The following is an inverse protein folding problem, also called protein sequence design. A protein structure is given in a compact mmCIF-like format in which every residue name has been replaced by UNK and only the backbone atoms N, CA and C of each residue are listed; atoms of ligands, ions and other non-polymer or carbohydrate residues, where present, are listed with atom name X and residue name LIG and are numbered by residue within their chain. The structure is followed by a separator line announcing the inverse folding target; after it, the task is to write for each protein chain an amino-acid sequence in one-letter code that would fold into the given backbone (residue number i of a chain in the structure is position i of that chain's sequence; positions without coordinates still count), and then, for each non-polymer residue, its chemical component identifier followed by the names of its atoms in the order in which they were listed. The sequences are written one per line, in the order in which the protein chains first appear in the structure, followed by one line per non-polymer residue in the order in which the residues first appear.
data_IF_829459104660
#
_entry.id   IF_829459104660
#
_cell.length_a   1.000
_cell.length_b   1.000
_cell.length_c   1.000
_cell.angle_alpha   90.00
_cell.angle_beta   90.00
_cell.angle_gamma   90.00
#
_symmetry.space_group_name_H-M   'P 1'
#
loop_
_entity.id
_entity.type
_entity.pdbx_description
1 polymer ?
#
# COMPACT_ATOMS: atom_id res chain seq x y z
N UNK A 1 11.57 19.11 -9.93
CA UNK A 1 10.10 18.53 -9.89
C UNK A 1 9.66 17.82 -8.51
N UNK A 2 10.19 16.33 -8.52
CA UNK A 2 9.76 15.83 -7.65
C UNK A 2 10.12 16.21 -5.95
N UNK A 3 11.41 16.45 -5.99
CA UNK A 3 12.05 16.61 -4.71
C UNK A 3 11.35 18.24 -4.26
N UNK A 4 11.29 19.09 -5.16
CA UNK A 4 10.73 20.29 -4.99
C UNK A 4 9.27 20.53 -4.45
N UNK A 5 8.35 19.27 -4.82
CA UNK A 5 6.65 18.92 -4.79
C UNK A 5 7.08 18.24 -2.96
N UNK A 6 8.51 17.58 -2.58
CA UNK A 6 8.23 17.07 -1.11
C UNK A 6 8.94 18.17 0.18
N UNK A 7 9.32 19.36 -0.72
CA UNK A 7 9.94 19.84 0.24
C UNK A 7 9.05 20.92 0.39
N UNK A 8 7.78 21.66 -0.45
CA UNK A 8 6.84 22.34 -0.29
C UNK A 8 5.57 21.52 0.46
N UNK A 9 5.95 20.29 0.36
CA UNK A 9 4.86 18.99 1.31
C UNK A 9 5.52 19.26 2.78
N UNK A 10 6.94 19.12 3.17
CA UNK A 10 7.39 19.15 4.63
C UNK A 10 7.14 20.74 5.05
N UNK A 11 7.00 21.64 4.11
CA UNK A 11 6.94 22.76 4.72
C UNK A 11 5.07 23.27 5.00
N UNK A 12 4.96 22.98 4.10
CA UNK A 12 3.36 22.50 4.72
C UNK A 12 3.02 22.27 5.89
N UNK A 13 3.00 20.98 5.98
CA UNK A 13 3.52 20.03 7.76
C UNK A 13 3.79 20.94 8.53
N UNK A 14 5.28 21.68 8.39
CA UNK A 14 5.52 22.01 9.59
C UNK A 14 5.15 23.34 10.09
N UNK A 15 3.95 24.32 8.69
CA UNK A 15 2.78 25.40 9.33
C UNK A 15 1.88 25.01 9.69
N UNK A 16 1.22 23.73 9.25
CA UNK A 16 -0.09 22.91 9.39
C UNK A 16 -0.41 22.20 10.41
N UNK A 17 0.76 21.07 10.81
CA UNK A 17 0.28 20.61 12.02
C UNK A 17 1.12 20.80 12.93
N UNK A 18 0.38 20.91 14.47
CA UNK A 18 0.95 20.97 15.86
C UNK A 18 2.34 20.26 15.75
N UNK A 19 3.38 21.30 16.41
CA UNK A 19 4.37 20.72 16.89
C UNK A 19 4.95 19.44 17.50
N UNK A 20 3.73 19.63 18.74
CA UNK A 20 3.51 18.73 19.69
C UNK A 20 3.24 17.04 19.15
N UNK A 21 2.06 17.45 17.98
CA UNK A 21 1.90 16.18 17.32
C UNK A 21 3.12 15.34 16.67
N UNK A 22 4.07 16.68 15.78
CA UNK A 22 4.92 15.90 15.52
C UNK A 22 6.19 15.32 16.15
N UNK A 23 6.51 16.11 17.18
CA UNK A 23 7.50 15.57 18.70
C UNK A 23 6.52 13.97 19.03
N UNK A 24 5.29 14.11 19.55
CA UNK A 24 4.66 12.58 19.60
C UNK A 24 5.15 11.69 18.14
N UNK A 25 4.89 11.72 17.17
CA UNK A 25 5.21 11.04 16.49
C UNK A 25 6.20 10.77 15.82
N UNK A 26 7.28 11.46 16.16
CA UNK A 26 9.08 11.23 16.02
C UNK A 26 9.34 10.64 17.32
N UNK A 27 8.90 10.47 18.96
CA UNK A 27 9.23 9.71 19.41
C UNK A 27 8.50 8.18 19.35
N UNK A 28 7.54 7.88 18.95
CA UNK A 28 7.06 6.61 18.66
C UNK A 28 7.30 6.07 17.18
N UNK A 29 8.16 6.89 16.34
CA UNK A 29 9.01 6.23 14.64
C UNK A 29 10.55 5.61 15.50
N UNK A 30 10.98 6.69 16.90
CA UNK A 30 12.45 6.56 17.20
C UNK A 30 12.39 4.91 18.37
N UNK A 31 11.38 4.57 18.90
CA UNK A 31 11.04 3.17 19.70
C UNK A 31 11.55 2.37 18.83
N UNK A 32 10.83 2.66 17.26
CA UNK A 32 11.93 0.88 16.34
C UNK A 32 12.36 1.45 15.82
N UNK A 33 13.31 2.60 15.12
CA UNK A 33 14.50 2.94 14.35
C UNK A 33 15.34 3.43 15.29
N UNK A 34 15.27 3.62 16.33
CA UNK A 34 16.72 4.46 17.76
C UNK A 34 16.22 5.47 17.32
N UNK A 35 17.09 6.39 18.76
CA UNK A 35 17.14 7.72 18.61
C UNK A 35 17.53 8.17 17.45
N UNK A 36 17.13 9.58 17.20
CA UNK A 36 17.65 10.19 16.05
C UNK A 36 18.81 11.28 16.84
N UNK A 37 19.90 11.62 16.73
CA UNK A 37 20.59 12.48 17.44
C UNK A 37 20.97 13.32 16.42
N UNK A 38 21.48 14.88 16.61
CA UNK A 38 21.84 15.65 15.50
C UNK A 38 23.35 15.71 15.45
N UNK A 39 24.09 15.18 15.69
CA UNK A 39 25.42 14.88 15.81
C UNK A 39 25.62 13.43 15.09
N UNK A 40 24.44 12.37 14.57
CA UNK A 40 24.64 11.20 13.78
C UNK A 40 25.04 12.01 12.21
N UNK A 41 25.80 11.38 11.68
CA UNK A 41 26.11 11.19 10.48
C UNK A 41 24.76 11.34 9.27
N UNK A 42 24.08 10.61 10.02
CA UNK A 42 22.65 10.08 8.68
C UNK A 42 21.36 11.13 9.54
N UNK A 43 21.74 12.12 10.33
CA UNK A 43 20.72 12.98 10.71
C UNK A 43 19.66 13.36 10.25
N UNK A 44 20.62 14.31 8.69
CA UNK A 44 19.15 14.84 7.89
C UNK A 44 18.26 13.56 7.35
N UNK A 45 18.89 12.44 6.61
CA UNK A 45 18.33 11.70 6.06
C UNK A 45 17.65 10.66 6.79
N UNK A 46 17.61 11.09 8.43
CA UNK A 46 17.07 9.93 9.28
C UNK A 46 15.91 11.00 9.45
N UNK A 47 15.96 11.94 9.82
CA UNK A 47 14.67 12.80 9.48
C UNK A 47 13.73 13.21 8.47
N UNK A 48 14.33 13.10 7.07
CA UNK A 48 13.94 13.19 6.32
C UNK A 48 12.74 11.99 5.88
N UNK A 49 13.28 10.55 6.51
CA UNK A 49 12.66 9.31 6.55
C UNK A 49 11.77 9.33 7.29
N UNK A 50 11.94 10.17 9.25
CA UNK A 50 10.83 10.27 9.73
C UNK A 50 9.44 10.75 9.31
N UNK A 51 9.86 11.73 8.23
CA UNK A 51 8.94 12.83 7.94
C UNK A 51 7.74 12.12 6.69
N UNK A 52 9.14 11.45 5.96
CA UNK A 52 7.93 10.69 4.58
C UNK A 52 7.45 9.42 5.87
N UNK A 53 7.79 8.83 6.72
CA UNK A 53 6.68 8.08 7.64
C UNK A 53 5.69 8.31 8.30
N UNK A 54 5.55 9.60 8.53
CA UNK A 54 4.79 10.27 8.93
C UNK A 54 3.63 10.52 8.29
N UNK A 55 4.02 10.81 7.77
CA UNK A 55 3.29 11.52 6.11
C UNK A 55 2.38 10.14 5.47
N UNK A 56 3.37 8.94 4.80
CA UNK A 56 2.98 8.38 4.05
C UNK A 56 2.21 7.35 4.55
N UNK A 57 3.08 6.71 6.07
CA UNK A 57 2.98 5.33 6.29
C UNK A 57 1.83 5.16 7.47
N UNK A 58 1.87 6.74 8.24
CA UNK A 58 0.85 6.68 9.86
C UNK A 58 -0.51 6.70 8.91
N UNK A 59 -1.53 5.78 9.56
CA UNK A 59 -2.95 6.30 9.29
C UNK A 59 -3.44 6.92 10.74
N UNK A 60 -4.16 7.91 10.63
CA UNK A 60 -4.88 8.46 11.39
C UNK A 60 -5.91 7.75 11.93
N UNK A 61 -6.22 7.61 13.39
CA UNK A 61 -7.35 6.70 13.94
C UNK A 61 -8.92 7.12 13.18
N UNK A 62 -9.71 6.41 13.35
CA UNK A 62 -10.56 6.39 12.20
C UNK A 62 -10.79 7.00 10.97
N UNK A 63 -9.46 7.54 10.56
CA UNK A 63 -10.02 7.93 8.63
C UNK A 63 -9.79 6.55 8.02
N UNK A 64 -9.10 5.53 8.58
CA UNK A 64 -8.35 4.61 7.49
C UNK A 64 -7.57 5.46 6.29
N UNK A 65 -7.30 6.69 6.42
CA UNK A 65 -6.35 7.46 5.39
C UNK A 65 -4.69 7.50 6.15
N UNK A 66 -4.15 7.87 5.17
CA UNK A 66 -3.04 8.30 6.04
C UNK A 66 -3.13 9.76 6.44
N UNK A 67 -1.55 10.54 7.08
CA UNK A 67 -1.63 11.74 7.23
C UNK A 67 -1.97 12.63 6.16
N UNK A 68 -1.36 12.48 5.08
CA UNK A 68 -1.21 12.99 3.51
C UNK A 68 -2.56 12.69 2.91
N UNK A 69 -3.47 11.58 2.69
CA UNK A 69 -4.78 11.30 2.76
C UNK A 69 -5.55 12.55 2.73
N UNK A 70 -5.12 12.34 4.57
CA UNK A 70 -6.21 13.47 5.20
C UNK A 70 -6.03 14.56 4.58
N UNK A 71 -4.71 15.65 4.57
CA UNK A 71 -4.08 16.67 3.72
C UNK A 71 -4.61 17.04 3.03
N UNK A 72 -4.84 15.91 2.20
CA UNK A 72 -5.06 16.43 0.61
C UNK A 72 -6.75 16.73 0.39
N UNK A 73 -7.75 15.55 1.21
CA UNK A 73 -8.91 15.73 1.23
C UNK A 73 -9.64 17.38 1.92
N UNK A 74 -8.98 17.88 3.01
CA UNK A 74 -9.18 18.69 3.44
C UNK A 74 -8.92 20.07 2.73
N UNK A 75 -7.71 19.71 2.01
CA UNK A 75 -7.42 20.89 0.81
C UNK A 75 -7.43 20.54 -0.38
N UNK A 76 -8.04 20.12 -0.70
CA UNK A 76 -8.73 19.89 -2.61
C UNK A 76 -9.11 21.13 -2.91
N UNK A 77 -10.26 21.80 -2.02
CA UNK A 77 -10.69 22.93 -2.82
C UNK A 77 -9.66 24.40 -3.00
N UNK A 78 -8.86 24.26 -2.03
CA UNK A 78 -8.17 25.50 -1.80
C UNK A 78 -6.42 25.28 -2.94
N UNK A 79 -6.39 24.19 -3.14
CA UNK A 79 -5.16 24.08 -4.12
C UNK A 79 -5.36 24.19 -5.44
N UNK A 80 -3.95 24.43 -6.43
CA UNK A 80 -4.11 23.99 -7.47
C UNK A 80 -4.36 22.45 -7.90
N UNK A 81 -4.74 22.99 -9.41
CA UNK A 81 -4.63 21.70 -9.71
C UNK A 81 -3.88 20.62 -10.15
N UNK A 82 -2.48 21.49 -10.49
CA UNK A 82 -1.45 21.15 -10.63
C UNK A 82 -0.83 20.08 -9.07
N UNK A 83 -0.85 21.45 -8.18
CA UNK A 83 -0.15 20.80 -7.06
C UNK A 83 -1.44 19.62 -6.56
N UNK A 84 -2.19 19.47 -6.34
CA UNK A 84 -3.13 18.45 -6.05
C UNK A 84 -3.07 16.83 -6.59
N UNK A 85 -2.68 17.05 -8.26
CA UNK A 85 -2.09 16.17 -8.79
C UNK A 85 -0.77 15.42 -7.95
N UNK A 86 0.25 16.51 -7.96
CA UNK A 86 1.71 16.31 -7.57
C UNK A 86 1.16 15.17 -6.21
N UNK A 87 0.95 15.91 -5.36
CA UNK A 87 0.52 15.43 -4.32
C UNK A 87 -0.16 13.88 -3.75
N UNK A 88 -1.88 13.86 -4.23
CA UNK A 88 -1.97 12.82 -5.32
C UNK A 88 -0.91 11.69 -5.66
N UNK A 89 0.42 12.23 -6.44
CA UNK A 89 0.86 10.81 -7.20
C UNK A 89 2.12 10.43 -5.91
N UNK A 90 2.07 11.82 -4.60
CA UNK A 90 3.01 11.34 -4.01
C UNK A 90 2.39 10.44 -3.32
N UNK A 91 1.12 10.44 -2.64
CA UNK A 91 0.17 9.34 -2.20
C UNK A 91 0.21 7.62 -2.38
N UNK A 92 0.55 7.95 -3.72
CA UNK A 92 0.48 6.49 -4.47
C UNK A 92 1.72 6.03 -4.23
N UNK A 93 2.81 6.32 -3.50
CA UNK A 93 4.52 5.70 -3.56
C UNK A 93 4.64 4.63 -3.15
N UNK A 94 5.07 4.01 -3.51
CA UNK A 94 5.98 2.82 -3.34
C UNK A 94 6.68 2.55 -2.14
N UNK A 95 6.90 2.23 -0.75
CA UNK A 95 8.24 2.12 0.29
C UNK A 95 8.45 0.37 -0.16
N UNK A 96 9.22 0.28 -0.59
CA UNK A 96 10.27 -1.05 -0.33
C UNK A 96 11.88 -1.35 -0.29
N UNK A 97 12.32 -2.50 -0.21
CA UNK A 97 13.33 -2.97 0.11
C UNK A 97 14.23 -3.41 -1.81
N UNK A 98 14.59 -2.51 -1.91
CA UNK A 98 14.90 -2.73 -3.40
C UNK A 98 16.51 -2.94 -3.42
N UNK A 99 16.52 -4.19 -4.64
CA UNK A 99 17.42 -4.86 -5.02
C UNK A 99 18.02 -3.83 -6.64
N UNK A 100 19.41 -3.88 -6.29
CA UNK A 100 19.55 -2.73 -7.86
C UNK A 100 20.14 -3.93 -8.49
N UNK A 101 19.28 -3.84 -9.90
CA UNK A 101 20.17 -5.10 -11.08
C UNK A 101 20.30 -4.32 -11.59
N UNK A 102 20.49 -2.87 -12.14
CA UNK A 102 20.46 -2.28 -13.29
C UNK A 102 21.21 -0.91 -13.16
N UNK A 103 22.37 -0.20 -13.85
CA UNK A 103 22.47 0.94 -13.14
C UNK A 103 22.78 1.81 -14.51
N UNK A 104 22.27 2.72 -15.38
CA UNK A 104 22.82 3.61 -16.32
C UNK A 104 22.82 4.38 -16.48
N UNK A 105 23.41 5.76 -16.97
CA UNK A 105 23.74 7.23 -16.71
C UNK A 105 22.21 8.01 -15.89
N UNK A 106 21.00 7.79 -16.18
CA UNK A 106 20.62 8.41 -16.14
C UNK A 106 18.88 7.47 -15.30
N UNK A 107 18.70 6.06 -15.63
CA UNK A 107 18.07 5.34 -15.18
C UNK A 107 18.57 4.15 -14.16
N UNK A 108 18.14 3.57 -13.02
CA UNK A 108 18.13 2.58 -12.46
C UNK A 108 17.24 1.29 -12.08
N UNK A 109 17.50 0.25 -12.81
CA UNK A 109 16.21 -0.65 -12.51
C UNK A 109 16.42 -1.44 -11.12
N UNK A 110 15.33 -1.29 -10.21
CA UNK A 110 15.52 -2.35 -9.08
C UNK A 110 14.56 -3.18 -8.78
N UNK A 111 14.39 -4.08 -8.20
CA UNK A 111 13.93 -5.02 -7.75
C UNK A 111 13.18 -5.24 -6.38
N UNK A 112 11.85 -4.71 -6.55
CA UNK A 112 11.02 -4.65 -5.25
C UNK A 112 11.15 -6.24 -4.47
N UNK A 113 11.64 -6.43 -3.28
CA UNK A 113 11.83 -7.29 -2.34
C UNK A 113 10.46 -7.81 -1.95
N UNK A 114 9.63 -7.04 -1.59
CA UNK A 114 8.30 -7.38 -1.40
C UNK A 114 7.08 -7.85 -2.20
N UNK A 115 7.14 -7.32 -3.56
CA UNK A 115 6.44 -8.01 -4.50
C UNK A 115 7.58 -8.80 -6.00
N UNK A 116 8.32 -8.89 -5.82
CA UNK A 116 9.22 -9.02 -6.92
C UNK A 116 9.04 -8.59 -8.27
N UNK A 117 8.60 -7.60 -8.44
CA UNK A 117 8.09 -6.83 -9.21
C UNK A 117 9.15 -5.91 -9.57
N UNK A 118 9.82 -5.35 -11.02
CA UNK A 118 10.61 -4.48 -11.30
C UNK A 118 10.41 -3.09 -11.71
N UNK A 119 10.85 -1.71 -11.54
CA UNK A 119 10.48 -0.44 -11.42
C UNK A 119 12.17 -0.10 -12.34
N UNK A 120 11.73 0.68 -13.29
CA UNK A 120 13.39 1.09 -13.65
C UNK A 120 12.47 3.19 -13.56
N UNK A 121 13.70 3.25 -12.84
CA UNK A 121 13.64 4.79 -12.26
C UNK A 121 14.52 5.55 -12.67
N UNK A 122 13.75 7.13 -12.96
CA UNK A 122 14.33 8.07 -13.73
C UNK A 122 14.96 8.78 -12.66
N UNK A 123 16.34 8.58 -12.66
CA UNK A 123 17.36 9.07 -11.88
C UNK A 123 18.86 9.80 -12.55
N UNK A 124 19.02 10.79 -12.40
CA UNK A 124 20.17 11.29 -12.83
C UNK A 124 21.46 11.18 -12.08
N UNK A 125 22.49 11.04 -12.48
CA UNK A 125 23.95 11.13 -12.15
C UNK A 125 24.01 9.11 -11.02
N UNK A 126 22.84 8.41 -11.85
CA UNK A 126 22.70 6.90 -10.85
C UNK A 126 24.06 6.25 -10.89
N UNK A 127 24.71 6.28 -11.39
CA UNK A 127 25.90 5.80 -10.95
C UNK A 127 27.03 5.97 -10.33
N UNK A 128 27.04 7.25 -9.77
CA UNK A 128 27.52 7.74 -8.41
C UNK A 128 27.31 7.21 -6.99
N UNK A 129 25.41 6.86 -7.22
CA UNK A 129 25.09 6.69 -5.87
C UNK A 129 24.42 4.97 -5.80
N UNK A 130 24.80 4.28 -6.83
CA UNK A 130 23.87 2.91 -6.91
C UNK A 130 25.23 2.34 -7.36
N UNK A 131 24.62 0.75 -6.85
CA UNK A 131 25.70 -0.56 -7.34
C UNK A 131 24.99 -1.70 -7.63
N UNK A 132 25.34 -2.61 -8.57
CA UNK A 132 24.69 -3.66 -8.87
C UNK A 132 24.59 -4.70 -7.61
N UNK A 133 23.45 -5.28 -7.49
CA UNK A 133 23.46 -6.18 -6.05
C UNK A 133 23.43 -5.34 -5.41
N UNK A 134 23.24 -3.77 -4.62
CA UNK A 134 22.99 -3.28 -3.40
C UNK A 134 21.65 -3.16 -2.96
N UNK A 135 21.35 -3.45 -2.01
CA UNK A 135 19.71 -3.43 -1.22
C UNK A 135 20.14 -2.39 -0.54
N UNK A 136 18.95 -1.61 -0.25
CA UNK A 136 18.60 -0.74 0.63
C UNK A 136 17.21 -0.36 0.90
N UNK A 137 16.52 -0.13 1.54
CA UNK A 137 15.19 1.04 1.86
C UNK A 137 15.47 2.38 1.02
N UNK A 138 14.20 2.49 0.54
CA UNK A 138 13.33 3.72 -0.29
C UNK A 138 12.42 3.61 -0.34
N UNK A 139 12.10 4.83 -1.61
CA UNK A 139 10.41 5.19 -1.54
C UNK A 139 10.67 5.49 -3.21
N UNK A 140 9.62 5.16 -4.11
CA UNK A 140 9.41 5.29 -5.10
C UNK A 140 8.19 6.43 -5.34
N UNK A 141 8.04 7.12 -6.72
CA UNK A 141 6.21 7.72 -6.67
C UNK A 141 6.33 7.62 -8.24
N UNK A 142 5.31 7.27 -8.64
CA UNK A 142 4.94 6.88 -10.08
C UNK A 142 4.34 8.46 -10.30
N UNK A 143 5.24 9.39 -11.32
CA UNK A 143 4.68 10.31 -12.41
C UNK A 143 4.31 10.22 -13.61
N UNK A 144 3.88 10.61 -14.37
CA UNK A 144 3.87 10.50 -15.95
C UNK A 144 4.50 9.58 -16.44
N UNK A 145 3.77 8.13 -16.00
CA UNK A 145 4.00 7.04 -16.58
C UNK A 145 5.26 6.72 -16.18
N UNK A 146 5.95 7.41 -15.70
CA UNK A 146 7.35 7.05 -15.04
C UNK A 146 7.65 6.81 -13.64
N UNK A 147 8.89 6.37 -12.97
CA UNK A 147 8.96 6.12 -11.03
C UNK A 147 10.20 6.74 -11.26
N UNK A 148 9.71 7.84 -10.01
CA UNK A 148 11.70 8.97 -9.31
C UNK A 148 11.85 8.28 -8.04
N UNK A 149 12.29 8.45 -7.38
CA UNK A 149 13.20 8.34 -5.91
C UNK A 149 12.67 9.87 -5.11
N UNK A 150 11.96 9.10 -4.19
CA UNK A 150 12.71 10.66 -3.28
C UNK A 150 13.72 10.81 -2.81
N UNK A 151 14.59 10.35 -2.83
CA UNK A 151 16.09 10.86 -2.78
C UNK A 151 16.44 10.27 -0.84
N UNK A 152 15.95 9.34 -0.43
CA UNK A 152 16.27 9.45 1.22
C UNK A 152 16.40 8.17 1.17
N UNK A 153 17.28 7.54 1.66
CA UNK A 153 18.28 5.76 1.53
C UNK A 153 18.65 5.53 2.56
N UNK A 154 18.31 4.25 2.91
CA UNK A 154 18.94 3.66 3.86
C UNK A 154 19.88 2.46 3.55
N UNK A 155 21.00 2.24 2.47
CA UNK A 155 21.92 1.16 2.28
C UNK A 155 22.15 -0.07 3.33
N UNK A 156 22.28 -1.07 2.92
CA UNK A 156 22.50 -2.03 3.90
C UNK A 156 23.51 -2.52 3.73
N UNK A 157 24.43 -3.41 4.60
CA UNK A 157 25.67 -4.32 4.69
C UNK A 157 25.69 -5.14 3.37
N UNK A 158 26.45 -5.59 2.75
CA UNK A 158 26.85 -6.77 1.55
C UNK A 158 26.20 -8.10 2.22
N UNK A 159 27.21 -8.21 3.68
CA UNK A 159 26.80 -9.08 4.52
C UNK A 159 25.28 -9.69 5.13
N UNK A 160 24.27 -8.33 5.15
CA UNK A 160 23.22 -8.96 5.35
C UNK A 160 22.10 -8.95 4.53
N UNK A 161 22.53 -9.19 3.33
CA UNK A 161 21.34 -9.24 2.32
C UNK A 161 20.61 -10.67 2.13
N UNK A 162 21.33 -11.97 2.43
CA UNK A 162 20.65 -13.24 3.21
C UNK A 162 19.71 -13.17 3.58
N UNK A 163 19.90 -12.46 4.85
CA UNK A 163 19.05 -12.25 6.55
C UNK A 163 17.70 -11.27 5.66
N UNK A 164 18.31 -10.07 5.25
CA UNK A 164 17.08 -9.28 4.69
C UNK A 164 16.12 -9.80 3.06
N UNK A 165 16.91 -10.38 2.18
CA UNK A 165 15.93 -11.58 1.55
C UNK A 165 15.49 -12.79 2.43
N UNK A 166 15.42 -13.13 3.45
CA UNK A 166 15.18 -13.70 4.18
C UNK A 166 13.40 -13.39 4.87
N UNK A 167 13.74 -12.07 5.32
CA UNK A 167 12.95 -11.15 5.99
C UNK A 167 11.62 -10.57 4.99
N UNK A 168 12.06 -10.23 3.77
CA UNK A 168 11.08 -10.13 2.71
C UNK A 168 10.68 -10.97 2.06
N UNK A 169 10.88 -12.01 2.29
CA UNK A 169 10.42 -13.26 1.07
C UNK A 169 9.54 -13.83 2.31
N UNK A 170 9.13 -13.70 3.77
CA UNK A 170 8.26 -14.07 4.14
C UNK A 170 7.19 -13.17 4.31
N UNK A 171 7.33 -11.51 3.74
CA UNK A 171 6.52 -11.14 3.62
C UNK A 171 5.54 -11.36 2.24
N UNK A 172 6.27 -11.35 1.28
CA UNK A 172 5.80 -11.94 -0.49
C UNK A 172 5.03 -12.65 -0.03
N UNK A 173 4.95 -14.07 0.51
CA UNK A 173 4.72 -15.26 1.10
C UNK A 173 3.44 -14.98 1.53
N UNK A 174 3.11 -14.31 2.28
CA UNK A 174 1.58 -13.30 3.00
C UNK A 174 1.19 -12.51 2.15
N UNK A 175 1.68 -12.11 0.97
CA UNK A 175 0.52 -11.25 0.70
C UNK A 175 0.22 -11.89 -0.85
N UNK A 176 0.82 -12.60 -1.27
CA UNK A 176 0.75 -13.97 -2.45
C UNK A 176 -0.70 -15.10 -1.84
N UNK A 177 -0.71 -15.06 -0.05
CA UNK A 177 -1.68 -15.89 -0.03
C UNK A 177 -3.19 -14.67 0.06
N UNK A 178 -2.93 -13.64 0.18
CA UNK A 178 -4.27 -12.92 0.28
C UNK A 178 -4.47 -12.10 -1.54
N UNK A 179 -3.50 -12.40 -1.94
CA UNK A 179 -3.86 -12.32 -3.37
C UNK A 179 -4.34 -13.30 -3.89
N UNK A 180 -4.11 -14.82 -3.77
CA UNK A 180 -4.67 -15.76 -3.99
C UNK A 180 -6.53 -16.11 -3.31
N UNK A 181 -6.34 -15.62 -1.89
CA UNK A 181 -7.59 -15.08 -1.44
C UNK A 181 -8.57 -14.34 -2.06
N UNK A 182 -8.07 -13.18 -2.32
CA UNK A 182 -8.70 -12.25 -3.16
C UNK A 182 -9.57 -12.69 -4.16
N UNK A 183 -8.23 -13.71 -5.37
CA UNK A 183 -8.93 -13.90 -6.50
C UNK A 183 -10.28 -15.07 -6.24
N UNK A 184 -10.00 -15.88 -5.19
CA UNK A 184 -10.76 -16.82 -4.98
C UNK A 184 -12.29 -16.14 -4.75
N UNK A 185 -12.42 -15.08 -3.71
CA UNK A 185 -13.37 -14.25 -3.93
C UNK A 185 -13.85 -13.30 -4.73
N UNK A 186 -13.13 -13.02 -5.82
CA UNK A 186 -13.57 -12.59 -6.93
C UNK A 186 -14.36 -13.34 -7.92
N UNK A 187 -13.95 -14.40 -8.30
CA UNK A 187 -14.29 -15.89 -8.92
C UNK A 187 -15.97 -15.53 -8.18
N UNK A 188 -15.84 -15.92 -6.79
CA UNK A 188 -17.11 -16.28 -6.21
C UNK A 188 -18.16 -15.25 -6.44
N UNK A 189 -17.89 -14.04 -6.54
CA UNK A 189 -18.41 -12.84 -6.76
C UNK A 189 -19.17 -12.61 -8.20
N UNK A 190 -17.99 -13.38 -9.16
CA UNK A 190 -19.24 -13.50 -10.44
C UNK A 190 -19.51 -14.33 -10.66
N UNK A 191 -19.75 -15.46 -10.51
CA UNK A 191 -20.74 -16.25 -10.34
C UNK A 191 -21.88 -16.32 -9.39
N UNK A 192 -22.02 -15.54 -8.33
CA UNK A 192 -23.24 -14.85 -8.03
C UNK A 192 -23.92 -13.88 -8.46
N UNK A 193 -22.86 -12.87 -9.46
CA UNK A 193 -23.59 -12.26 -10.38
C UNK A 193 -24.54 -12.48 -11.27
N UNK A 194 -23.75 -13.64 -12.02
CA UNK A 194 -24.55 -14.80 -13.01
C UNK A 194 -25.81 -15.25 -12.62
N UNK A 195 -25.47 -15.57 -11.29
CA UNK A 195 -26.97 -16.36 -10.59
C UNK A 195 -28.33 -15.94 -10.51
N UNK A 196 -27.49 -14.26 -10.21
CA UNK A 196 -28.40 -12.83 -10.10
C UNK A 196 -29.07 -12.64 -11.77
N UNK A 197 -28.43 -12.34 -12.56
CA UNK A 197 -28.94 -12.17 -13.71
C UNK A 197 -29.46 -13.21 -14.44
N UNK A 198 -29.60 -14.41 -14.23
CA UNK A 198 -30.21 -15.72 -14.52
C UNK A 198 -31.50 -15.51 -13.58
N UNK A 199 -31.83 -15.34 -12.61
CA UNK A 199 -32.79 -15.39 -11.47
C UNK A 199 -33.39 -14.36 -11.50
N UNK A 200 -32.89 -12.95 -12.21
CA UNK A 200 -33.76 -11.76 -12.25
C UNK A 200 -34.90 -11.95 -14.15
N UNK A 201 -34.15 -12.71 -14.98
CA UNK A 201 -34.48 -12.89 -16.44
C UNK A 201 -35.61 -14.04 -15.96
N UNK A 202 -35.98 -14.61 -15.10
CA UNK A 202 -36.96 -15.97 -15.12
C UNK A 202 -37.77 -15.56 -13.72
N UNK A 203 -37.55 -14.32 -13.56
CA UNK A 203 -38.47 -13.73 -12.90
C UNK A 203 -39.38 -12.71 -13.87
N UNK A 204 -38.90 -12.02 -14.64
CA UNK A 204 -39.69 -11.57 -15.58
C UNK A 204 -40.52 -12.41 -16.66
N UNK A 205 -39.77 -13.33 -16.66
CA UNK A 205 -40.35 -14.89 -17.75
C UNK A 205 -41.59 -15.53 -17.19
N UNK A 206 -41.78 -15.07 -15.88
CA UNK A 206 -42.70 -16.06 -15.21
C UNK A 206 -43.82 -15.17 -14.80
N UNK A 207 -43.32 -13.46 -15.12
CA UNK A 207 -44.11 -12.13 -14.34
C UNK A 207 -45.07 -12.57 -16.15
N UNK A 208 -44.59 -12.14 -17.15
CA UNK A 208 -44.87 -12.41 -18.47
C UNK A 208 -46.12 -13.31 -18.63
N UNK A 209 -45.76 -14.47 -18.25
CA UNK A 209 -46.44 -16.12 -18.03
C UNK A 209 -47.76 -15.70 -17.52
N UNK A 210 -47.84 -15.38 -15.87
CA UNK A 210 -48.89 -14.84 -14.78
C UNK A 210 -50.18 -14.01 -15.88
N UNK A 211 -49.18 -12.84 -16.47
CA UNK A 211 -49.81 -11.73 -17.48
C UNK A 211 -50.56 -12.39 -18.40
N UNK A 212 -50.53 -13.45 -18.86
CA UNK A 212 -51.10 -14.26 -20.07
C UNK A 212 -51.69 -15.53 -19.99
N UNK A 213 -51.79 -15.62 -18.64
CA UNK A 213 -52.54 -16.84 -18.21
C UNK A 213 -54.35 -16.80 -17.69
N UNK A 214 -55.29 -17.01 -18.36
CA UNK A 214 -56.72 -16.52 -18.13
C UNK A 214 -57.14 -18.26 -16.86
N UNK A 215 -56.20 -19.31 -16.59
CA UNK A 215 -56.69 -20.20 -16.34
C UNK A 215 -56.24 -19.97 -14.86
N UNK A 216 -57.23 -20.21 -13.73
CA UNK A 216 -56.40 -20.13 -12.02
C UNK A 216 -56.02 -20.52 -11.36
N UNK A 217 -55.59 -22.33 -11.97
CA UNK A 217 -54.86 -23.31 -11.54
C UNK A 217 -53.06 -23.23 -12.00
N UNK A 218 -53.57 -22.58 -12.96
CA UNK A 218 -51.94 -22.62 -13.35
C UNK A 218 -51.33 -21.40 -13.48
N UNK A 219 -52.40 -20.22 -12.74
CA UNK A 219 -52.15 -19.34 -12.20
C UNK A 219 -51.57 -19.21 -11.21
N UNK A 220 -52.16 -19.93 -10.19
CA UNK A 220 -51.09 -20.32 -8.87
C UNK A 220 -50.03 -20.96 -8.31
N UNK A 221 -50.24 -22.12 -9.65
CA UNK A 221 -48.83 -22.56 -9.74
C UNK A 221 -47.25 -21.50 -10.05
N UNK A 222 -47.73 -20.95 -10.92
CA UNK A 222 -46.62 -19.80 -11.74
C UNK A 222 -46.55 -18.78 -10.36
N UNK A 223 -47.36 -18.52 -9.59
CA UNK A 223 -47.35 -17.92 -8.58
C UNK A 223 -46.69 -18.13 -7.48
N UNK A 224 -46.80 -19.51 -7.38
CA UNK A 224 -45.98 -20.00 -6.11
C UNK A 224 -44.40 -20.38 -6.83
N UNK A 225 -44.05 -20.36 -8.29
CA UNK A 225 -42.92 -20.27 -8.49
C UNK A 225 -42.18 -19.15 -9.00
N UNK A 226 -42.99 -17.87 -8.75
CA UNK A 226 -42.26 -16.24 -8.89
C UNK A 226 -42.22 -16.20 -7.28
N UNK A 227 -43.23 -16.27 -6.06
CA UNK A 227 -42.43 -16.55 -4.81
C UNK A 227 -41.46 -17.27 -4.28
N UNK A 228 -40.83 -18.95 -4.92
CA UNK A 228 -39.50 -19.16 -4.78
C UNK A 228 -38.25 -18.65 -5.45
N UNK A 229 -38.83 -17.92 -6.84
CA UNK A 229 -37.45 -17.08 -7.18
C UNK A 229 -37.13 -16.11 -6.62
N UNK A 230 -38.52 -15.15 -6.02
CA UNK A 230 -38.21 -13.82 -5.43
C UNK A 230 -36.97 -14.05 -3.73
N UNK A 231 -37.65 -15.66 -3.11
CA UNK A 231 -36.77 -15.90 -2.33
C UNK A 231 -35.68 -16.12 -2.43
N UNK A 232 -35.08 -16.90 -3.73
CA UNK A 232 -34.04 -17.31 -4.07
C UNK A 232 -33.28 -15.81 -4.20
N UNK A 233 -33.90 -14.95 -5.41
CA UNK A 233 -33.20 -13.56 -5.32
C UNK A 233 -32.93 -12.73 -3.85
N UNK A 234 -33.16 -12.94 -3.04
CA UNK A 234 -33.03 -12.71 -1.69
C UNK A 234 -31.63 -13.37 -1.46
N UNK A 235 -31.73 -14.35 -0.89
CA UNK A 235 -30.87 -15.47 -0.44
C UNK A 235 -29.12 -14.78 -1.97
N UNK A 236 -29.87 -14.60 -3.41
CA UNK A 236 -28.49 -14.02 -3.76
C UNK A 236 -27.63 -12.76 -3.69
N UNK A 237 -29.04 -11.78 -3.20
CA UNK A 237 -28.57 -10.67 -2.52
C UNK A 237 -27.50 -10.62 -1.40
N UNK A 238 -28.04 -11.40 -0.45
CA UNK A 238 -27.29 -11.55 1.17
C UNK A 238 -25.56 -11.83 0.67
N UNK A 239 -26.20 -13.21 -0.12
CA UNK A 239 -24.70 -13.43 -0.90
C UNK A 239 -23.31 -13.02 -1.21
N UNK A 240 -23.98 -11.60 -1.81
CA UNK A 240 -23.29 -10.91 -2.67
C UNK A 240 -23.12 -9.55 -1.83
N UNK A 241 -23.87 -9.23 -1.02
CA UNK A 241 -23.27 -8.29 0.15
C UNK A 241 -22.37 -9.33 0.74
N UNK A 242 -22.43 -9.93 1.16
CA UNK A 242 -21.37 -10.80 2.02
C UNK A 242 -20.16 -10.98 1.27
N UNK A 243 -20.17 -11.45 0.26
CA UNK A 243 -18.87 -11.55 -0.71
C UNK A 243 -18.38 -10.30 -0.72
N UNK A 244 -19.16 -9.41 -1.29
CA UNK A 244 -18.59 -7.86 -1.30
C UNK A 244 -17.58 -7.57 -0.24
N UNK A 245 -18.68 -7.80 1.31
CA UNK A 245 -17.58 -6.90 2.32
C UNK A 245 -16.37 -8.19 2.76
N UNK A 246 -16.08 -9.17 2.33
CA UNK A 246 -14.84 -9.62 2.51
C UNK A 246 -14.03 -9.20 1.23
N UNK A 247 -14.15 -9.40 0.09
CA UNK A 247 -13.33 -8.23 -0.71
C UNK A 247 -13.04 -7.33 -0.28
N UNK A 248 -13.83 -6.42 0.01
CA UNK A 248 -13.60 -4.81 0.48
C UNK A 248 -12.67 -4.89 1.83
N UNK A 249 -12.96 -5.95 2.78
CA UNK A 249 -11.97 -5.91 3.80
C UNK A 249 -11.00 -6.05 3.74
N UNK A 250 -10.37 -7.53 2.85
CA UNK A 250 -9.44 -8.19 2.03
C UNK A 250 -9.03 -7.35 1.34
N UNK A 251 -9.14 -6.09 0.83
CA UNK A 251 -8.15 -5.12 -0.42
C UNK A 251 -8.14 -3.99 1.21
N UNK A 252 -8.50 -3.28 1.89
CA UNK A 252 -8.54 -2.56 2.63
C UNK A 252 -8.00 -2.93 3.80
N UNK A 253 -8.27 -3.77 4.69
CA UNK A 253 -7.81 -3.61 6.07
C UNK A 253 -6.65 -4.39 5.99
N UNK A 254 -6.08 -6.09 5.49
CA UNK A 254 -4.95 -6.73 5.06
C UNK A 254 -3.65 -6.09 4.00
N UNK A 255 -4.41 -5.54 2.43
CA UNK A 255 -4.06 -5.50 1.63
C UNK A 255 -3.23 -4.17 1.89
N UNK A 256 -3.88 -3.02 2.19
CA UNK A 256 -3.42 -1.70 1.85
C UNK A 256 -2.86 -1.56 3.42
N UNK A 257 -3.64 -1.30 4.63
CA UNK A 257 -3.35 -1.01 5.93
C UNK A 257 -2.39 -1.53 6.58
N UNK A 258 -2.51 -3.17 6.93
CA UNK A 258 -1.99 -4.30 7.80
C UNK A 258 -0.69 -4.28 6.61
N UNK A 259 -1.08 -4.85 5.30
CA UNK A 259 0.32 -4.84 4.69
C UNK A 259 1.30 -3.40 4.65
N UNK A 260 1.07 -2.24 4.58
CA UNK A 260 1.94 -1.18 4.75
C UNK A 260 2.35 -1.09 6.22
N UNK A 261 1.96 -1.32 7.24
CA UNK A 261 2.09 -1.35 8.52
C UNK A 261 3.41 -2.31 8.24
N UNK A 262 3.35 -3.41 7.95
CA UNK A 262 4.06 -4.44 8.85
C UNK A 262 5.53 -4.29 7.35
N UNK A 263 5.57 -3.77 6.30
CA UNK A 263 6.31 -3.61 5.29
C UNK A 263 6.93 -2.13 6.30
N UNK A 264 6.50 -1.35 6.48
CA UNK A 264 6.89 -0.09 7.55
C UNK A 264 7.55 -0.75 8.88
N UNK A 265 7.40 -1.66 9.66
CA UNK A 265 7.74 -2.55 10.88
C UNK A 265 9.25 -3.49 10.36
N UNK A 266 9.09 -3.93 9.18
CA UNK A 266 10.55 -4.35 9.07
C UNK A 266 11.59 -3.57 8.12
N UNK A 267 11.52 -2.40 7.45
CA UNK A 267 12.12 -1.63 7.54
C UNK A 267 12.48 -0.86 8.54
N UNK A 268 12.01 -0.37 9.24
CA UNK A 268 12.48 0.56 10.36
C UNK A 268 13.19 -0.41 11.08
N UNK A 269 12.60 -1.73 11.74
CA UNK A 269 13.80 -2.66 11.96
C UNK A 269 15.12 -2.69 11.64
N UNK A 270 15.01 -2.41 10.61
CA UNK A 270 16.57 -2.86 9.55
C UNK A 270 16.71 -1.74 9.71
N UNK A 271 16.65 -0.35 9.24
CA UNK A 271 16.90 0.34 9.64
C UNK A 271 17.80 0.99 11.14
N UNK A 272 17.37 0.32 12.41
CA UNK A 272 17.33 0.20 13.44
C UNK A 272 18.71 -0.59 13.65
N UNK A 273 18.57 -1.72 12.76
CA UNK A 273 20.30 -2.70 12.76
C UNK A 273 20.77 -1.93 11.85
N UNK A 274 21.09 -1.30 10.96
CA UNK A 274 22.05 -0.44 10.68
C UNK A 274 23.03 0.62 10.70
N UNK A 275 21.34 1.56 12.11
CA UNK A 275 21.81 2.36 12.55
C UNK A 275 22.93 2.03 13.78
N UNK A 276 22.64 0.63 14.37
CA UNK A 276 23.57 -0.16 15.80
C UNK A 276 24.63 -0.29 14.53
N UNK A 277 24.86 -0.69 13.80
CA UNK A 277 25.96 -1.13 13.13
C UNK A 277 26.89 0.18 12.82
N UNK A 278 26.53 1.55 12.25
CA UNK A 278 26.85 2.21 12.21
C UNK A 278 27.72 2.94 13.54
N UNK A 279 26.81 3.17 14.55
CA UNK A 279 27.35 2.80 15.99
C UNK A 279 28.50 2.31 16.60
N UNK A 280 28.06 1.19 16.16
CA UNK A 280 28.56 0.15 16.98
C UNK A 280 30.20 -0.58 16.08
N UNK A 281 30.91 0.72 15.36
CA UNK A 281 31.85 -0.12 14.24
C UNK A 281 32.62 -1.54 14.92
N UNK A 282 32.84 -1.85 15.81
CA UNK A 282 33.20 -3.21 16.79
C UNK A 282 32.85 -4.15 16.69
N UNK A 283 30.96 -4.06 16.32
CA UNK A 283 30.50 -5.73 16.58
C UNK A 283 30.42 -6.02 14.85
N UNK A 284 30.97 -7.22 14.42
CA UNK A 284 29.94 -7.59 13.11
C UNK A 284 29.19 -7.42 13.02
N UNK A 285 28.52 -7.28 11.37
CA UNK A 285 27.69 -6.80 11.38
C UNK A 285 26.10 -7.91 10.86
N UNK A 286 26.82 -9.53 11.30
CA UNK A 286 26.03 -10.37 11.18
C UNK A 286 25.35 -10.45 12.58
N UNK A 287 26.08 -9.63 13.38
CA UNK A 287 25.71 -9.99 15.64
C UNK A 287 24.56 -9.31 15.46
N UNK A 288 24.51 -8.25 14.49
CA UNK A 288 23.28 -7.14 14.74
C UNK A 288 22.51 -7.47 13.93
N UNK A 289 22.24 -8.03 12.78
CA UNK A 289 21.56 -8.84 11.42
C UNK A 289 21.33 -9.94 12.26
N UNK A 290 20.61 -10.30 13.61
CA UNK A 290 19.79 -11.57 14.16
C UNK A 290 19.18 -11.13 14.65
N UNK A 291 17.99 -12.18 14.73
CA UNK A 291 16.60 -12.06 15.38
C UNK A 291 16.54 -11.17 16.94
#
# INVERSE_FOLDING_TARGET
MLRETLEQLFEFVAQHIPSEQIMMAKKEYQKTTGEIYEDDKSYNSRMALFLEWYLLDQYEPGTRQTVLENIIEDNSSSWTPDRLESYKDVSKNIQALFEIKKVRDNSVTVLDLFTDEKYQIEEEDSKLAFRKNDIFQGRIVPHNDKYFFTGYFCFHPKKTQLYIKGEAKKFYLLQRSWKKELTKLEKESSKIQKLYLKNAVSIEKIKTKIERTDSGTKRDKLTGKLLGLKEDKIKIEASSQQTGKEIGHLKLEKMKIEGRSLISELINKLAYMNLKWERSRQIDVSDIYRN
#
